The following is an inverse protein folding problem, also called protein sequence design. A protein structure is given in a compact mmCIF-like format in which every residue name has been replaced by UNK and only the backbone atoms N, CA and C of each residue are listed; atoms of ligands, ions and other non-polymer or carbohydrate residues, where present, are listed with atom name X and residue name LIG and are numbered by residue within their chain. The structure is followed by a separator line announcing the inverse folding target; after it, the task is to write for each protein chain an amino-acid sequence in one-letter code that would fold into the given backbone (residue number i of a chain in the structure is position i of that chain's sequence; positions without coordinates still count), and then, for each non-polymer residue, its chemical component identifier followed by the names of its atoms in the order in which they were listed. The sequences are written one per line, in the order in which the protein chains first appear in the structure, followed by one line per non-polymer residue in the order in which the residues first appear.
data_IF_515110053269
#
_entry.id   IF_515110053269
#
_cell.length_a   1.000
_cell.length_b   1.000
_cell.length_c   1.000
_cell.angle_alpha   90.00
_cell.angle_beta   90.00
_cell.angle_gamma   90.00
#
_symmetry.space_group_name_H-M   'P 1'
#
loop_
_entity.id
_entity.type
_entity.pdbx_description
1 polymer ?
#
# COMPACT_ATOMS: atom_id res chain seq x y z
N UNK A 1 -12.05 14.94 -16.17
CA UNK A 1 -11.47 15.57 -15.32
C UNK A 1 -11.83 14.15 -14.16
N UNK A 2 -10.58 13.41 -14.01
CA UNK A 2 -10.69 12.27 -12.75
C UNK A 2 -11.22 12.94 -11.52
N UNK A 3 -12.24 12.51 -11.53
CA UNK A 3 -12.86 12.93 -9.99
C UNK A 3 -12.10 12.46 -8.68
N UNK A 4 -11.04 12.82 -8.13
CA UNK A 4 -10.34 12.00 -7.10
C UNK A 4 -10.83 12.25 -6.31
N UNK A 5 -11.67 12.84 -5.74
CA UNK A 5 -12.02 12.72 -4.15
C UNK A 5 -13.51 11.71 -4.34
N UNK A 6 -13.32 10.26 -4.08
CA UNK A 6 -14.34 9.25 -3.66
C UNK A 6 -14.75 9.78 -2.08
N UNK A 7 -14.04 10.03 -1.46
CA UNK A 7 -13.76 10.08 0.04
C UNK A 7 -14.06 11.41 0.53
N UNK A 8 -15.04 11.85 1.21
CA UNK A 8 -15.06 13.20 2.31
C UNK A 8 -14.36 13.14 3.59
N UNK A 9 -13.24 11.74 3.77
CA UNK A 9 -12.66 11.89 5.18
C UNK A 9 -10.90 13.41 4.60
N UNK A 10 -9.76 13.03 4.47
CA UNK A 10 -9.06 13.57 4.32
C UNK A 10 -8.98 14.12 2.87
N UNK A 11 -9.00 15.83 2.98
CA UNK A 11 -8.30 16.49 1.68
C UNK A 11 -6.82 15.67 0.95
N UNK A 12 -6.89 15.33 0.10
CA UNK A 12 -5.85 14.77 -0.69
C UNK A 12 -5.31 16.02 -1.92
N UNK A 13 -4.17 16.16 -2.02
CA UNK A 13 -3.96 17.07 -2.67
C UNK A 13 -3.67 16.72 -4.29
N UNK A 14 -4.14 17.40 -5.29
CA UNK A 14 -4.16 16.67 -7.21
C UNK A 14 -3.07 15.86 -7.52
N UNK A 15 -1.61 16.38 -7.08
CA UNK A 15 -0.03 16.34 -7.57
C UNK A 15 -0.14 14.57 -7.09
N UNK A 16 -0.35 13.44 -5.75
CA UNK A 16 -0.59 12.31 -6.21
C UNK A 16 -1.10 11.79 -7.28
N UNK A 17 -1.83 12.27 -8.04
CA UNK A 17 -2.51 11.10 -9.36
C UNK A 17 -1.27 11.89 -10.25
N UNK A 18 -0.31 12.23 -10.07
CA UNK A 18 1.06 12.69 -10.95
C UNK A 18 1.94 11.67 -11.15
N UNK A 19 2.91 11.08 -11.80
CA UNK A 19 4.19 10.46 -12.03
C UNK A 19 4.66 11.28 -10.67
N UNK A 20 5.16 10.54 -9.73
CA UNK A 20 6.35 10.88 -9.11
C UNK A 20 7.94 11.08 -9.60
N UNK A 21 8.93 11.86 -9.44
CA UNK A 21 10.09 11.28 -9.80
C UNK A 21 10.59 10.17 -8.80
N UNK A 22 11.54 9.57 -9.94
CA UNK A 22 11.87 8.25 -8.81
C UNK A 22 13.65 7.75 -9.81
N UNK A 23 14.13 7.33 -8.96
CA UNK A 23 15.37 6.83 -9.47
C UNK A 23 15.69 5.05 -8.82
N UNK A 24 16.87 4.69 -9.57
CA UNK A 24 17.19 3.35 -9.04
C UNK A 24 18.09 3.13 -8.16
N UNK A 25 17.99 2.11 -7.08
CA UNK A 25 19.38 2.20 -6.24
C UNK A 25 20.00 0.57 -6.67
N UNK A 26 20.45 0.78 -7.65
CA UNK A 26 21.00 -0.48 -8.18
C UNK A 26 22.28 -1.46 -7.15
N UNK A 27 22.61 -1.40 -5.91
CA UNK A 27 23.58 -1.97 -4.62
C UNK A 27 22.17 -2.95 -4.11
N UNK A 28 20.78 -2.37 -4.36
CA UNK A 28 19.83 -3.35 -3.47
C UNK A 28 19.02 -3.97 -4.49
N UNK A 29 19.50 -3.83 -6.22
CA UNK A 29 18.81 -4.70 -6.96
C UNK A 29 18.70 -6.48 -6.96
N UNK A 30 17.97 -7.60 -6.91
CA UNK A 30 17.69 -8.32 -6.42
C UNK A 30 17.45 -9.40 -8.31
N UNK A 31 18.29 -10.12 -8.28
CA UNK A 31 18.62 -11.07 -9.52
C UNK A 31 18.91 -12.49 -9.07
N UNK A 32 18.19 -13.62 -8.73
CA UNK A 32 17.64 -14.67 -9.20
C UNK A 32 17.25 -15.42 -10.49
N UNK A 33 17.76 -17.07 -10.47
CA UNK A 33 18.11 -17.36 -12.17
C UNK A 33 16.40 -18.10 -12.62
N UNK A 34 15.37 -17.66 -11.28
CA UNK A 34 14.40 -18.30 -11.65
C UNK A 34 12.99 -16.94 -11.47
N UNK A 35 13.82 -15.70 -11.51
CA UNK A 35 12.99 -14.46 -12.00
C UNK A 35 12.90 -14.49 -13.43
N UNK A 36 11.68 -14.34 -13.74
CA UNK A 36 11.52 -13.96 -15.31
C UNK A 36 11.42 -12.55 -16.05
N UNK A 37 12.11 -11.88 -15.45
CA UNK A 37 12.22 -10.24 -16.23
C UNK A 37 13.07 -9.67 -14.99
N UNK A 38 13.00 -8.33 -14.12
CA UNK A 38 14.05 -7.84 -13.38
C UNK A 38 13.36 -7.14 -12.19
N UNK A 39 13.78 -7.58 -11.25
CA UNK A 39 13.76 -6.45 -9.73
C UNK A 39 14.28 -5.35 -9.42
N UNK A 40 14.32 -4.19 -9.43
CA UNK A 40 14.77 -2.96 -9.52
C UNK A 40 14.40 -2.78 -7.97
N UNK A 41 15.99 -2.16 -6.80
CA UNK A 41 15.49 -1.19 -6.03
C UNK A 41 15.09 0.17 -6.53
N UNK A 42 14.25 0.63 -6.31
CA UNK A 42 13.69 2.81 -6.03
C UNK A 42 13.84 3.29 -5.29
N UNK A 43 14.03 4.29 -5.15
CA UNK A 43 13.74 5.13 -4.46
C UNK A 43 12.18 6.30 -5.26
N UNK A 44 11.32 6.30 -4.79
CA UNK A 44 10.16 7.13 -5.63
C UNK A 44 10.02 8.44 -4.85
N UNK A 45 9.61 9.69 -4.87
CA UNK A 45 8.98 11.01 -4.15
C UNK A 45 7.73 10.51 -3.51
N UNK A 46 8.09 10.77 -2.09
CA UNK A 46 7.05 11.15 -1.26
C UNK A 46 6.12 12.15 -1.07
N UNK A 47 4.95 11.99 -0.40
CA UNK A 47 4.24 13.68 -0.34
C UNK A 47 4.31 13.44 1.37
N UNK A 48 5.54 14.40 2.27
CA UNK A 48 5.62 14.17 3.39
C UNK A 48 6.19 15.95 3.89
N UNK A 49 5.24 15.82 4.99
CA UNK A 49 5.81 17.66 4.85
C UNK A 49 7.44 17.97 5.18
N UNK A 50 7.87 18.97 4.53
CA UNK A 50 8.98 19.85 4.87
C UNK A 50 10.29 19.71 4.21
N UNK A 51 10.19 18.79 3.86
CA UNK A 51 11.66 17.84 3.40
C UNK A 51 11.14 17.23 1.89
N UNK A 52 12.30 17.18 1.10
CA UNK A 52 12.52 16.13 -0.25
C UNK A 52 12.37 14.10 0.53
N UNK A 53 11.36 14.03 0.61
CA UNK A 53 11.47 12.60 0.87
C UNK A 53 10.98 11.36 -0.02
N UNK A 54 11.55 10.20 0.11
CA UNK A 54 11.44 9.04 -0.85
C UNK A 54 11.15 8.35 -0.39
N UNK A 55 10.18 7.54 -0.86
CA UNK A 55 9.60 5.75 -0.47
C UNK A 55 10.48 5.19 -0.74
N UNK A 56 11.18 3.81 -0.19
CA UNK A 56 11.62 3.05 -0.40
C UNK A 56 11.00 1.64 -1.50
N UNK A 57 11.03 1.24 -3.00
CA UNK A 57 10.21 0.28 -3.48
C UNK A 57 11.43 -1.00 -4.05
N UNK A 58 11.05 -1.99 -4.35
CA UNK A 58 11.31 -3.09 -5.55
C UNK A 58 10.44 -3.35 -6.56
N UNK A 59 10.49 -2.41 -7.30
CA UNK A 59 9.97 -2.38 -9.15
C UNK A 59 10.21 -3.86 -9.76
N UNK A 60 9.15 -4.53 -10.12
CA UNK A 60 9.35 -6.10 -10.77
C UNK A 60 8.94 -5.44 -12.57
N UNK A 61 10.01 -5.70 -13.18
CA UNK A 61 8.92 -5.73 -14.93
C UNK A 61 9.48 -7.19 -15.52
N UNK A 62 8.39 -7.90 -16.17
CA UNK A 62 8.50 -9.11 -16.31
C UNK A 62 9.45 -8.53 -18.01
N UNK A 63 10.18 -9.72 -18.44
CA UNK A 63 11.46 -9.69 -19.49
C UNK A 63 10.83 -9.20 -20.82
N UNK A 64 9.40 -9.71 -21.01
CA UNK A 64 8.53 -9.61 -22.48
C UNK A 64 7.28 -8.33 -22.13
N UNK A 65 7.37 -7.61 -20.84
CA UNK A 65 6.72 -6.33 -20.72
C UNK A 65 7.68 -5.31 -22.22
N UNK A 66 7.13 -4.78 -23.07
CA UNK A 66 7.17 -3.51 -23.65
C UNK A 66 6.03 -2.53 -23.47
N UNK A 67 6.03 -1.20 -24.22
CA UNK A 67 5.05 -0.52 -24.91
C UNK A 67 4.09 -1.71 -25.48
N UNK A 68 4.34 -2.11 -26.43
CA UNK A 68 3.84 -3.24 -27.51
C UNK A 68 2.93 -4.31 -27.15
N UNK A 69 3.63 -4.66 -26.05
CA UNK A 69 3.27 -5.63 -24.80
C UNK A 69 2.75 -5.24 -23.62
N UNK A 70 2.11 -4.47 -23.51
CA UNK A 70 1.90 -3.72 -22.03
C UNK A 70 1.09 -5.03 -21.07
N UNK A 71 1.40 -4.79 -19.72
CA UNK A 71 1.06 -5.93 -18.88
C UNK A 71 0.11 -5.56 -17.75
N UNK A 72 -0.91 -5.97 -17.48
CA UNK A 72 -1.37 -5.53 -16.42
C UNK A 72 -0.06 -5.51 -14.78
N UNK A 73 -0.43 -4.75 -13.46
CA UNK A 73 0.21 -4.53 -12.98
C UNK A 73 -0.42 -4.39 -11.42
N UNK A 74 0.21 -4.30 -10.82
CA UNK A 74 0.05 -4.98 -8.65
C UNK A 74 0.38 -3.77 -8.09
N UNK A 75 0.40 -3.17 -7.13
CA UNK A 75 0.99 -2.11 -6.04
C UNK A 75 0.61 -3.33 -4.60
N UNK A 76 1.87 -3.23 -4.18
CA UNK A 76 1.56 -4.30 -2.73
C UNK A 76 2.07 -3.52 -1.95
N UNK A 77 1.56 -3.62 -0.51
CA UNK A 77 1.55 -2.78 0.47
C UNK A 77 1.68 -3.75 1.62
N UNK A 78 2.90 -3.68 2.24
CA UNK A 78 3.09 -4.18 3.62
C UNK A 78 2.43 -3.91 4.77
N UNK A 79 2.32 -4.41 6.05
CA UNK A 79 1.78 -4.63 6.84
C UNK A 79 2.98 -3.74 8.09
N UNK A 80 2.30 -3.41 9.31
CA UNK A 80 3.54 -2.58 10.38
C UNK A 80 4.62 -3.42 10.53
N UNK A 81 5.39 -2.84 10.97
CA UNK A 81 6.63 -3.27 11.13
C UNK A 81 7.23 -4.13 9.98
N UNK A 82 7.08 -4.14 8.80
CA UNK A 82 7.16 -4.56 7.84
C UNK A 82 8.23 -3.71 6.75
N UNK A 83 9.14 -3.64 5.95
CA UNK A 83 9.14 -3.42 4.41
C UNK A 83 8.61 -3.72 3.57
N UNK A 84 9.53 -3.05 2.06
CA UNK A 84 9.53 -3.85 0.65
C UNK A 84 9.38 -5.51 0.83
N UNK A 85 8.92 -5.85 0.17
CA UNK A 85 9.25 -7.50 -0.30
C UNK A 85 9.43 -7.71 -1.92
N UNK A 86 10.92 -7.76 -1.74
CA UNK A 86 10.89 -8.51 -3.70
C UNK A 86 10.60 -10.15 -3.71
N UNK A 87 10.15 -10.51 -2.61
CA UNK A 87 9.83 -11.88 -2.89
C UNK A 87 8.46 -11.69 -3.69
N UNK A 88 7.70 -11.04 -3.22
CA UNK A 88 6.43 -10.81 -3.67
C UNK A 88 6.50 -10.43 -4.84
N UNK A 89 7.37 -9.02 -5.43
CA UNK A 89 7.34 -8.94 -6.98
C UNK A 89 7.85 -10.02 -7.46
N UNK A 90 8.74 -11.20 -7.36
CA UNK A 90 9.31 -12.20 -7.73
C UNK A 90 7.90 -13.03 -8.42
N UNK A 91 7.00 -12.97 -7.34
CA UNK A 91 5.76 -14.13 -7.68
C UNK A 91 4.59 -12.98 -8.44
N UNK A 92 4.69 -12.06 -8.21
CA UNK A 92 3.94 -11.37 -9.61
C UNK A 92 4.44 -11.32 -11.21
N UNK A 93 5.89 -10.57 -10.74
CA UNK A 93 6.26 -10.92 -12.02
C UNK A 93 6.65 -12.56 -12.73
N UNK A 94 6.52 -13.26 -12.42
CA UNK A 94 6.66 -14.78 -12.49
C UNK A 94 5.13 -15.30 -13.55
N UNK A 95 4.50 -14.26 -12.91
CA UNK A 95 3.51 -14.41 -13.66
C UNK A 95 2.38 -13.43 -14.39
N UNK A 96 3.42 -12.96 -15.02
CA UNK A 96 3.95 -11.93 -15.89
C UNK A 96 2.53 -10.47 -15.75
N UNK A 97 2.97 -9.85 -14.37
CA UNK A 97 2.45 -8.41 -14.11
C UNK A 97 3.98 -7.87 -13.78
N UNK A 98 3.59 -6.50 -14.17
CA UNK A 98 4.56 -5.17 -13.62
C UNK A 98 4.41 -5.16 -11.70
N UNK A 99 5.23 -5.40 -11.01
CA UNK A 99 5.15 -5.39 -9.50
C UNK A 99 5.60 -3.98 -8.91
N UNK A 100 4.93 -3.41 -8.24
CA UNK A 100 5.88 -2.38 -7.09
C UNK A 100 5.27 -2.91 -6.12
N UNK A 101 6.11 -3.50 -4.54
CA UNK A 101 6.49 -2.98 -3.37
C UNK A 101 6.99 -2.34 -2.47
N UNK A 102 5.85 -1.02 -2.10
CA UNK A 102 6.67 -0.22 -1.52
C UNK A 102 6.71 -0.13 -0.03
N UNK A 103 7.88 0.66 0.33
CA UNK A 103 7.82 0.71 1.85
C UNK A 103 6.77 1.95 2.45
N UNK A 104 6.42 1.67 3.94
CA UNK A 104 5.62 2.53 4.25
C UNK A 104 5.78 3.20 5.24
N UNK A 105 7.59 2.84 6.01
CA UNK A 105 7.93 3.26 7.34
C UNK A 105 9.00 3.68 7.41
N UNK A 106 9.54 4.05 6.06
CA UNK A 106 11.29 4.90 5.96
C UNK A 106 12.40 3.27 6.04
N UNK A 107 11.99 2.55 5.85
CA UNK A 107 12.47 1.26 5.57
C UNK A 107 13.35 1.01 4.29
N UNK A 108 14.51 0.50 4.59
CA UNK A 108 15.34 -0.06 3.58
C UNK A 108 15.34 -1.61 3.53
N UNK A 109 14.90 -2.74 3.10
CA UNK A 109 14.99 -4.05 3.24
C UNK A 109 16.96 -4.74 3.56
N UNK A 110 17.82 -5.29 4.05
CA UNK A 110 18.77 -5.57 4.26
C UNK A 110 18.68 -6.43 3.31
N UNK A 111 20.13 -6.86 2.70
CA UNK A 111 20.31 -7.72 1.69
C UNK A 111 20.23 -9.29 2.44
N UNK A 112 20.00 -10.41 1.68
CA UNK A 112 19.28 -11.82 1.94
C UNK A 112 20.92 -12.49 2.73
N UNK A 113 20.46 -12.65 3.73
CA UNK A 113 21.93 -13.48 4.69
C UNK A 113 22.13 -12.61 5.53
N UNK A 114 22.01 -11.26 6.12
CA UNK A 114 22.34 -10.89 7.03
C UNK A 114 21.57 -10.86 8.05
N UNK A 115 20.82 -11.32 8.25
CA UNK A 115 19.95 -11.55 9.65
C UNK A 115 19.55 -12.82 9.78
N UNK A 116 19.99 -13.29 11.10
CA UNK A 116 19.07 -14.12 11.76
C UNK A 116 18.14 -14.61 12.20
N UNK A 117 16.99 -14.12 11.64
CA UNK A 117 15.39 -14.34 11.29
C UNK A 117 15.17 -13.26 12.92
N UNK A 118 15.49 -12.55 13.28
CA UNK A 118 14.78 -11.38 14.29
C UNK A 118 13.93 -10.18 13.09
N UNK A 119 12.76 -9.69 13.31
CA UNK A 119 11.84 -8.76 12.48
C UNK A 119 12.60 -7.52 12.34
N UNK A 120 13.78 -6.91 13.41
CA UNK A 120 14.15 -5.97 14.01
C UNK A 120 15.47 -5.90 12.73
N UNK A 121 15.53 -7.10 12.54
CA UNK A 121 17.13 -7.75 11.65
C UNK A 121 16.36 -7.51 9.79
N UNK A 122 15.37 -7.35 9.51
CA UNK A 122 14.71 -7.72 8.23
C UNK A 122 14.99 -5.85 7.13
N UNK A 123 15.23 -4.83 8.08
CA UNK A 123 15.65 -3.76 7.40
C UNK A 123 16.77 -3.00 7.83
N UNK A 124 16.85 -1.69 7.68
CA UNK A 124 17.69 -0.30 7.89
C UNK A 124 16.62 1.33 7.70
N UNK A 125 16.86 1.65 8.56
CA UNK A 125 16.21 3.05 8.42
C UNK A 125 16.82 3.90 7.13
N UNK A 126 15.77 4.41 6.18
CA UNK A 126 16.16 4.82 4.64
C UNK A 126 16.82 6.00 4.95
N UNK A 127 17.99 6.67 4.39
CA UNK A 127 18.43 7.65 4.34
C UNK A 127 17.49 9.34 4.25
N UNK A 128 16.35 9.08 3.79
CA UNK A 128 15.01 9.93 3.56
C UNK A 128 14.38 10.14 4.83
N UNK A 129 13.52 11.12 5.30
CA UNK A 129 13.36 10.98 6.32
C UNK A 129 11.60 10.75 6.29
N UNK A 130 10.82 9.97 6.92
CA UNK A 130 9.80 9.57 6.93
C UNK A 130 9.14 8.72 7.98
N UNK A 131 7.82 9.01 8.71
CA UNK A 131 7.71 8.71 9.63
C UNK A 131 7.76 7.15 9.79
N UNK A 132 7.52 7.10 11.04
CA UNK A 132 7.15 4.98 11.08
C UNK A 132 5.88 4.93 11.67
N UNK A 133 5.50 3.86 11.59
CA UNK A 133 3.86 3.46 12.35
C UNK A 133 4.30 3.56 13.65
N UNK A 134 3.43 4.37 14.34
CA UNK A 134 3.41 4.41 15.75
C UNK A 134 1.95 4.07 16.74
N UNK A 135 1.08 3.26 15.55
CA UNK A 135 -0.31 2.91 15.86
C UNK A 135 -1.08 3.89 16.63
N UNK A 136 -1.13 5.19 15.69
CA UNK A 136 -1.82 6.11 16.14
C UNK A 136 -0.85 7.39 17.11
N UNK A 137 -0.23 6.97 17.39
CA UNK A 137 1.03 7.96 18.96
C UNK A 137 1.03 9.15 18.34
N UNK A 138 0.97 9.36 16.65
CA UNK A 138 0.86 10.71 15.89
C UNK A 138 -0.33 11.66 15.78
N UNK A 139 -1.48 10.44 15.79
CA UNK A 139 -3.12 11.20 15.59
C UNK A 139 -3.27 12.52 16.17
N UNK A 140 -2.67 13.17 17.00
CA UNK A 140 -3.01 14.61 17.27
C UNK A 140 -2.25 15.68 16.77
N UNK A 141 -1.20 15.29 15.67
CA UNK A 141 -0.83 16.10 14.96
C UNK A 141 -1.44 16.47 13.53
N UNK A 142 -1.07 17.40 12.96
CA UNK A 142 -2.06 18.08 11.82
C UNK A 142 -1.63 16.78 11.26
N UNK A 143 -2.77 16.84 10.17
CA UNK A 143 -2.98 15.58 9.89
C UNK A 143 -1.77 14.94 8.77
N UNK A 144 -1.37 15.93 7.84
CA UNK A 144 -0.43 16.05 6.94
C UNK A 144 0.99 15.38 7.60
N UNK A 145 0.93 15.20 8.57
CA UNK A 145 2.17 15.04 9.42
C UNK A 145 2.01 13.70 10.11
N UNK A 146 1.21 12.98 9.89
CA UNK A 146 0.72 11.76 10.50
C UNK A 146 1.21 10.18 10.18
N UNK A 147 1.59 9.51 10.22
CA UNK A 147 2.41 7.95 9.39
C UNK A 147 1.21 8.09 8.51
N UNK A 148 0.01 7.93 9.05
CA UNK A 148 -1.27 7.53 8.39
C UNK A 148 -1.69 8.28 6.90
N UNK A 149 -1.43 9.62 6.79
CA UNK A 149 -1.02 10.28 5.52
C UNK A 149 0.12 10.03 5.17
N UNK A 150 1.12 9.85 5.43
CA UNK A 150 2.26 9.39 4.88
C UNK A 150 1.98 8.31 3.90
N UNK A 151 1.54 7.44 4.56
CA UNK A 151 1.07 5.76 3.79
C UNK A 151 0.31 5.54 2.57
N UNK A 152 -0.77 6.42 2.81
CA UNK A 152 -2.01 6.70 1.56
C UNK A 152 -1.46 7.57 0.42
N UNK A 153 -0.78 8.90 0.97
CA UNK A 153 -0.28 9.14 0.18
C UNK A 153 1.04 8.89 -0.79
N UNK A 154 1.79 7.93 0.07
CA UNK A 154 3.14 7.26 -1.36
C UNK A 154 2.50 6.45 -1.79
N UNK A 155 1.30 5.59 -1.23
CA UNK A 155 0.49 4.05 -1.79
C UNK A 155 -0.14 4.78 -3.33
N UNK A 156 -0.55 5.95 -2.96
CA UNK A 156 -1.23 6.87 -4.43
C UNK A 156 -0.42 7.08 -5.39
N UNK A 157 0.89 7.34 -5.14
CA UNK A 157 1.92 7.88 -5.76
C UNK A 157 2.87 6.63 -6.23
N UNK A 158 2.31 5.74 -5.72
CA UNK A 158 3.09 4.11 -6.04
C UNK A 158 2.37 3.67 -7.29
N UNK A 159 0.48 3.84 -7.33
CA UNK A 159 -0.04 3.71 -8.10
C UNK A 159 0.13 4.52 -9.85
N UNK A 160 0.41 5.69 -9.16
CA UNK A 160 1.09 7.37 -10.26
C UNK A 160 2.09 6.77 -10.86
N UNK A 161 2.78 6.23 -10.42
CA UNK A 161 4.14 5.83 -10.76
C UNK A 161 4.01 4.54 -11.78
N UNK A 162 3.53 3.40 -11.55
CA UNK A 162 2.87 2.70 -12.63
C UNK A 162 2.11 2.91 -13.34
N UNK A 163 1.26 3.86 -13.51
CA UNK A 163 0.68 4.38 -14.66
C UNK A 163 1.63 5.21 -15.87
N UNK A 164 2.47 5.68 -15.11
CA UNK A 164 3.27 6.52 -15.78
C UNK A 164 4.29 5.15 -16.82
N UNK A 165 4.77 4.20 -16.31
CA UNK A 165 5.16 2.95 -16.65
C UNK A 165 4.79 2.70 -18.56
N UNK A 166 5.44 2.97 -19.57
CA UNK A 166 4.73 2.63 -20.99
C UNK A 166 4.82 1.15 -21.30
N UNK A 167 4.92 0.24 -20.19
CA UNK A 167 5.03 -1.37 -20.29
C UNK A 167 4.02 -1.62 -19.62
N UNK A 168 2.98 -0.87 -18.86
CA UNK A 168 1.90 -0.99 -18.18
C UNK A 168 0.11 -0.52 -18.83
N UNK A 169 -0.65 -1.77 -18.44
CA UNK A 169 -1.43 -1.52 -18.75
C UNK A 169 -2.58 -1.21 -18.14
N UNK A 170 -2.72 -0.06 -18.04
CA UNK A 170 -3.11 1.33 -17.49
C UNK A 170 -4.50 0.96 -16.42
N UNK A 171 -4.97 0.17 -17.72
CA UNK A 171 -6.49 -0.39 -16.85
C UNK A 171 -6.62 -1.85 -16.12
N UNK A 172 -5.61 -2.45 -16.30
CA UNK A 172 -5.32 -3.74 -14.97
C UNK A 172 -4.26 -3.38 -14.38
N UNK A 173 -4.48 -2.22 -13.44
CA UNK A 173 -3.53 -2.21 -12.25
C UNK A 173 -4.22 -2.39 -10.92
N UNK A 174 -4.08 -3.24 -10.04
CA UNK A 174 -4.92 -3.78 -9.12
C UNK A 174 -3.85 -3.32 -7.71
N UNK A 175 -4.13 -3.31 -6.27
CA UNK A 175 -3.86 -3.45 -5.40
C UNK A 175 -3.92 -4.26 -4.43
N UNK A 176 -3.24 -4.68 -3.59
CA UNK A 176 -2.66 -6.12 -2.85
C UNK A 176 -2.34 -5.29 -1.46
N UNK A 177 -2.51 -5.48 0.01
CA UNK A 177 -1.99 -4.91 0.88
C UNK A 177 -2.63 -6.30 2.23
N UNK A 178 -1.60 -6.26 3.19
CA UNK A 178 -1.81 -7.05 4.22
C UNK A 178 -1.22 -6.55 5.56
N UNK A 179 -2.49 -6.66 6.63
CA UNK A 179 -2.53 -6.20 7.87
C UNK A 179 -2.48 -4.88 7.67
N UNK A 180 -1.67 -3.67 8.11
CA UNK A 180 -1.90 -2.22 7.98
C UNK A 180 -2.23 -1.76 6.44
N UNK A 181 -1.23 -2.77 5.32
CA UNK A 181 -1.62 -2.67 4.57
C UNK A 181 -2.80 -3.14 3.75
N UNK A 182 -3.77 -4.09 4.73
CA UNK A 182 -5.00 -3.97 4.00
C UNK A 182 -5.93 -2.53 4.63
N UNK A 183 -5.57 -2.08 5.39
CA UNK A 183 -6.17 -1.17 6.10
C UNK A 183 -6.15 -0.12 4.92
N UNK A 184 -4.77 0.30 4.37
CA UNK A 184 -4.63 0.86 3.41
C UNK A 184 -5.00 1.22 2.24
N UNK A 185 -5.07 -0.09 1.69
CA UNK A 185 -5.62 -1.13 1.03
C UNK A 185 -7.23 -0.03 0.12
N UNK A 186 -7.43 -0.67 1.42
CA UNK A 186 -9.40 -0.17 1.83
C UNK A 186 -9.09 1.83 1.72
N UNK A 187 -8.56 1.62 2.14
CA UNK A 187 -8.31 3.57 2.53
C UNK A 187 -8.27 4.18 0.83
N UNK A 188 -7.11 3.58 0.26
CA UNK A 188 -6.67 4.09 -1.20
C UNK A 188 -7.69 3.78 -2.47
N UNK A 189 -8.41 2.66 -1.88
CA UNK A 189 -9.47 2.24 -2.72
C UNK A 189 -10.81 2.69 -3.37
N UNK A 190 -10.98 3.51 -1.53
CA UNK A 190 -12.11 5.01 -1.82
C UNK A 190 -11.76 6.16 -2.58
N UNK A 191 -10.17 6.32 -2.46
CA UNK A 191 -9.74 7.63 -2.93
C UNK A 191 -9.33 7.53 -4.62
N UNK A 192 -8.36 6.52 -4.80
CA UNK A 192 -7.98 6.02 -6.16
C UNK A 192 -8.93 5.19 -7.20
N UNK A 193 -10.06 5.68 -7.55
CA UNK A 193 -10.52 4.83 -8.97
C UNK A 193 -10.15 4.43 -9.87
N UNK A 194 -8.94 4.56 -10.05
CA UNK A 194 -7.93 4.07 -11.32
C UNK A 194 -7.50 2.51 -11.14
N UNK A 195 -7.88 1.93 -9.91
CA UNK A 195 -7.92 0.29 -9.66
C UNK A 195 -8.56 -0.36 -10.36
N UNK A 196 -8.09 -1.54 -10.89
CA UNK A 196 -9.00 -2.43 -11.67
C UNK A 196 -9.70 -3.56 -10.72
N UNK A 197 -8.63 -3.67 -9.59
CA UNK A 197 -9.13 -4.71 -8.04
C UNK A 197 -8.27 -4.01 -7.12
N UNK A 198 -9.30 -4.77 -5.73
CA UNK A 198 -8.44 -4.44 -4.46
C UNK A 198 -8.49 -5.70 -3.71
N UNK A 199 -7.49 -5.62 -2.94
CA UNK A 199 -7.31 -7.11 -2.00
C UNK A 199 -6.61 -6.66 -0.62
N UNK A 200 -7.86 -6.20 0.03
CA UNK A 200 -7.14 -6.32 1.91
C UNK A 200 -7.60 -7.31 2.34
N UNK A 201 -6.21 -7.63 3.15
CA UNK A 201 -5.94 -8.86 3.34
C UNK A 201 -5.49 -8.76 5.04
N UNK A 202 -6.41 -9.56 5.83
CA UNK A 202 -6.74 -9.73 7.15
C UNK A 202 -7.10 -8.34 8.17
N UNK A 203 -6.55 -7.39 7.56
CA UNK A 203 -7.74 -6.31 8.04
C UNK A 203 -8.30 -5.39 6.72
N UNK A 204 -9.37 -4.19 7.48
CA UNK A 204 -10.06 -3.35 6.49
C UNK A 204 -9.89 -2.63 7.07
N UNK A 205 -11.56 -1.60 6.83
CA UNK A 205 -11.99 -0.18 8.08
C UNK A 205 -13.25 -1.27 8.60
N UNK A 206 -13.82 -0.11 9.58
CA UNK A 206 -14.31 -0.11 10.52
C UNK A 206 -14.15 -0.96 11.81
N UNK A 207 -12.77 -1.09 12.14
CA UNK A 207 -12.13 -1.48 12.91
C UNK A 207 -12.58 -1.20 14.14
N UNK A 208 -12.43 0.23 14.64
CA UNK A 208 -13.30 0.98 15.49
C UNK A 208 -14.81 0.61 16.21
N UNK A 209 -15.72 -0.30 15.36
CA UNK A 209 -16.77 -0.11 15.53
C UNK A 209 -16.91 -1.73 15.67
N UNK A 210 -15.41 -2.42 15.79
CA UNK A 210 -16.14 -3.95 15.80
C UNK A 210 -15.88 -4.26 17.22
N UNK A 211 -16.28 -5.70 17.77
CA UNK A 211 -16.55 -6.25 19.18
C UNK A 211 -15.72 -5.99 19.83
N UNK A 212 -14.64 -6.11 19.55
CA UNK A 212 -13.38 -6.63 19.96
C UNK A 212 -11.91 -6.43 18.94
N UNK A 213 -10.29 -6.69 19.35
CA UNK A 213 -9.53 -6.85 18.55
C UNK A 213 -8.27 -5.67 18.91
N UNK A 214 -7.27 -6.48 18.56
CA UNK A 214 -6.11 -5.22 19.36
C UNK A 214 -5.96 -3.74 18.60
N UNK A 215 -6.06 -3.92 17.34
CA UNK A 215 -6.60 -2.40 16.60
C UNK A 215 -7.47 -2.02 17.10
N UNK A 216 -8.70 -2.38 17.04
CA UNK A 216 -9.90 -1.40 17.87
C UNK A 216 -9.41 -0.46 19.19
N UNK A 217 -8.46 -0.94 19.60
CA UNK A 217 -7.61 -0.30 21.34
C UNK A 217 -7.43 0.93 20.30
N UNK A 218 -6.67 1.16 19.58
CA UNK A 218 -5.63 1.93 19.12
C UNK A 218 -6.90 3.32 18.39
N UNK A 219 -8.22 2.83 17.75
CA UNK A 219 -8.82 4.22 17.21
C UNK A 219 -9.48 4.50 18.37
N UNK A 220 -9.92 3.70 19.00
CA UNK A 220 -10.31 4.04 20.84
C UNK A 220 -9.79 5.12 21.48
N UNK A 221 -8.39 4.73 21.69
CA UNK A 221 -7.94 5.49 22.32
C UNK A 221 -7.17 6.82 21.45
N UNK A 222 -7.45 7.02 20.54
CA UNK A 222 -7.09 8.64 19.25
C UNK A 222 -7.85 8.26 18.39
N UNK A 223 -9.42 9.25 18.99
CA UNK A 223 -10.49 9.75 18.28
C UNK A 223 -9.99 10.38 16.68
N UNK A 224 -9.13 11.45 16.59
CA UNK A 224 -8.71 12.00 15.63
C UNK A 224 -7.75 11.01 14.38
N UNK A 225 -7.70 9.51 14.89
CA UNK A 225 -7.58 8.59 13.57
C UNK A 225 -8.98 8.01 12.96
N UNK A 226 -9.82 8.07 13.57
CA UNK A 226 -11.04 7.34 13.20
C UNK A 226 -11.62 8.37 11.71
N UNK A 227 -10.89 9.40 11.44
CA UNK A 227 -11.14 10.14 10.25
C UNK A 227 -10.40 8.87 9.08
N UNK A 228 -9.68 7.76 9.34
CA UNK A 228 -9.01 6.78 8.44
C UNK A 228 -9.64 5.41 8.32
N UNK A 229 -10.79 5.83 9.22
CA UNK A 229 -11.79 4.07 9.57
C UNK A 229 -12.82 4.11 9.10
N UNK A 230 -13.41 5.17 8.23
CA UNK A 230 -14.19 6.01 7.46
C UNK A 230 -14.24 4.92 6.29
N UNK A 231 -15.36 4.11 5.90
CA UNK A 231 -15.71 3.40 4.81
C UNK A 231 -16.61 4.35 3.87
N UNK A 232 -17.18 5.33 4.43
CA UNK A 232 -18.07 6.19 3.16
C UNK A 232 -17.21 6.05 1.73
N UNK A 233 -16.13 6.42 1.25
CA UNK A 233 -15.36 6.68 -0.08
C UNK A 233 -15.50 4.79 -0.67
N UNK A 234 -15.84 3.76 -0.09
CA UNK A 234 -15.47 2.21 -0.53
C UNK A 234 -17.28 2.67 -1.09
N UNK A 235 -18.27 2.73 -0.70
CA UNK A 235 -19.50 2.81 -1.23
C UNK A 235 -19.87 3.03 -2.47
N UNK A 236 -19.15 4.29 -3.09
CA UNK A 236 -19.07 4.79 -4.24
C UNK A 236 -17.79 3.67 -5.12
N UNK A 237 -17.24 2.76 -4.95
CA UNK A 237 -16.30 2.21 -5.60
C UNK A 237 -16.96 0.70 -6.33
N UNK A 238 -16.98 1.12 -7.86
CA UNK A 238 -17.61 -0.31 -8.50
C UNK A 238 -16.54 -1.62 -8.83
N UNK A 239 -15.14 -1.04 -8.31
CA UNK A 239 -14.23 -2.25 -9.17
C UNK A 239 -14.37 -3.02 -8.04
N UNK A 240 -14.37 -4.70 -8.66
CA UNK A 240 -14.22 -5.62 -7.47
C UNK A 240 -13.59 -5.36 -6.52
N UNK A 241 -13.82 -5.92 -5.17
CA UNK A 241 -12.74 -6.08 -4.20
C UNK A 241 -12.87 -7.30 -3.31
N UNK A 242 -11.94 -7.90 -3.00
CA UNK A 242 -11.69 -8.95 -2.43
C UNK A 242 -11.26 -9.35 -1.00
N UNK A 243 -12.08 -8.80 -0.08
CA UNK A 243 -11.77 -9.16 0.97
C UNK A 243 -11.19 -10.48 1.76
N UNK A 244 -10.06 -11.16 2.20
CA UNK A 244 -9.41 -12.22 2.69
C UNK A 244 -9.32 -11.78 4.40
N UNK A 245 -10.55 -12.69 4.80
CA UNK A 245 -10.46 -12.72 6.30
C UNK A 245 -9.45 -13.97 6.93
N UNK A 246 -9.06 -13.86 8.30
CA UNK A 246 -8.74 -14.89 8.94
C UNK A 246 -9.74 -14.99 10.13
N UNK A 247 -10.32 -16.41 10.21
CA UNK A 247 -11.03 -16.48 11.26
C UNK A 247 -10.58 -16.60 12.78
N UNK A 248 -9.40 -16.57 13.19
CA UNK A 248 -9.09 -16.34 14.31
C UNK A 248 -7.49 -15.28 14.80
N UNK A 249 -8.02 -14.08 13.94
CA UNK A 249 -7.58 -12.80 14.02
C UNK A 249 -7.46 -12.28 15.24
N UNK A 250 -6.47 -11.97 15.96
CA UNK A 250 -6.84 -10.96 17.27
C UNK A 250 -6.59 -9.48 16.96
N UNK A 251 -6.30 -9.35 15.94
CA UNK A 251 -5.52 -7.94 15.73
C UNK A 251 -7.42 -7.03 14.66
N UNK A 252 -7.73 -7.69 13.91
CA UNK A 252 -8.96 -7.27 13.23
C UNK A 252 -9.93 -8.11 12.74
N UNK A 253 -11.10 -8.55 13.80
CA UNK A 253 -12.05 -9.09 13.75
C UNK A 253 -12.43 -9.69 12.24
N UNK A 254 -13.41 -10.37 11.99
CA UNK A 254 -13.91 -10.64 11.01
C UNK A 254 -15.38 -10.24 10.82
N UNK A 255 -16.04 -9.25 12.11
CA UNK A 255 -16.92 -8.32 12.04
C UNK A 255 -16.88 -7.67 11.21
N UNK A 256 -15.74 -6.58 11.41
CA UNK A 256 -14.85 -5.60 10.96
C UNK A 256 -15.06 -5.73 9.24
N UNK A 257 -14.73 -6.61 8.90
CA UNK A 257 -14.68 -6.86 7.37
C UNK A 257 -15.80 -7.25 6.71
N UNK A 258 -16.89 -7.83 7.46
CA UNK A 258 -18.81 -7.83 7.02
C UNK A 258 -19.14 -6.15 7.25
N UNK A 259 -18.99 -5.28 8.06
CA UNK A 259 -18.88 -4.22 7.93
C UNK A 259 -18.68 -3.11 6.41
N UNK A 260 -17.92 -3.11 6.43
CA UNK A 260 -17.28 -2.78 5.31
C UNK A 260 -17.23 -3.49 3.90
N UNK A 261 -17.80 -4.58 3.85
CA UNK A 261 -18.24 -5.43 2.73
C UNK A 261 -19.17 -5.24 2.64
N UNK A 262 -20.32 -5.03 3.29
CA UNK A 262 -21.82 -4.36 3.45
C UNK A 262 -22.01 -3.08 2.75
N UNK A 263 -20.48 -2.12 2.85
CA UNK A 263 -20.48 -0.67 2.18
C UNK A 263 -20.38 -0.79 0.61
N UNK A 264 -19.74 -2.14 0.27
CA UNK A 264 -19.01 -1.76 -1.09
C UNK A 264 -19.93 -2.24 -2.38
N UNK A 265 -20.20 -2.27 -3.29
CA UNK A 265 -21.18 -2.39 -4.51
C UNK A 265 -20.70 -4.22 -4.84
N UNK A 266 -19.26 -4.00 -5.24
CA UNK A 266 -19.06 -5.08 -5.51
C UNK A 266 -17.40 -5.65 -4.62
N UNK A 267 -18.46 -6.27 -3.28
CA UNK A 267 -17.01 -7.17 -2.20
C UNK A 267 -17.28 -8.53 -2.30
N UNK A 268 -16.59 -9.10 -2.27
CA UNK A 268 -16.56 -10.83 -1.53
C UNK A 268 -15.71 -10.72 -0.33
N UNK A 269 -16.24 -11.41 0.41
CA UNK A 269 -15.66 -12.15 1.54
C UNK A 269 -14.99 -13.43 1.27
N UNK A 270 -13.56 -14.02 2.07
CA UNK A 270 -13.39 -15.31 2.01
C UNK A 270 -12.51 -15.31 3.22
#
# INVERSE_FOLDING_TARGET
MTNHAVYDGVALPDSLWQAPQYYGDSANDRTESDIRGTIQAIYYRSDYIGEESYAFAFLGIPEDASEQNRKPAVLLIHGGGGTAYWQWVKEWVNRGYVALAMDLEGHVPKPEGTSDNAPADLYVDSQYNAPHNQNYGDAELPIEQTWMYYAVSTAILGNSLLHSLNCVDIYKIGVCGVSWGGVITSIISGYDDRFAFSIPIYCSLNIASSKAGNLNSYYRSHPAARVWDDDEGLSRVETPILFLAMNDDVSALPDSFSYTAERCKNATVS
#
